data_IF_023469674800
#
_entry.id   IF_023469674800
#
_cell.length_a   1.000
_cell.length_b   1.000
_cell.length_c   1.000
_cell.angle_alpha   90.00
_cell.angle_beta   90.00
_cell.angle_gamma   90.00
#
_symmetry.space_group_name_H-M   'P 1'
#
loop_
_entity.id
_entity.type
_entity.pdbx_description
1 polymer ?
#
# COMPACT_ATOMS: atom_id res chain seq x y z
N UNK A 1 -14.82 24.42 -10.58
CA UNK A 1 -14.02 23.93 -9.82
C UNK A 1 -13.36 23.08 -10.70
N UNK A 2 -11.95 24.24 -10.30
CA UNK A 2 -10.78 23.20 -10.94
C UNK A 2 -9.98 22.14 -10.13
N UNK A 3 -10.28 20.60 -10.87
CA UNK A 3 -9.26 19.39 -10.55
C UNK A 3 -8.32 19.29 -11.43
N UNK A 4 -6.97 18.84 -10.41
CA UNK A 4 -5.76 18.55 -10.65
C UNK A 4 -5.15 17.01 -10.36
N UNK A 5 -4.43 16.26 -10.71
CA UNK A 5 -4.12 15.14 -10.08
C UNK A 5 -3.23 15.24 -8.43
N UNK A 6 -3.10 14.14 -8.31
CA UNK A 6 -2.92 14.03 -6.43
C UNK A 6 -0.68 14.14 -6.28
N UNK A 7 -0.48 15.63 -5.97
CA UNK A 7 1.06 15.65 -5.44
C UNK A 7 1.68 14.27 -5.39
N UNK A 8 1.01 13.22 -4.69
CA UNK A 8 1.74 11.92 -3.89
C UNK A 8 2.36 11.07 -5.39
N UNK A 9 1.79 10.83 -6.45
CA UNK A 9 2.25 11.05 -7.89
C UNK A 9 3.57 11.02 -7.96
N UNK A 10 3.52 12.51 -8.46
CA UNK A 10 4.70 13.50 -8.26
C UNK A 10 5.69 12.89 -7.44
N UNK A 11 5.63 12.34 -6.56
CA UNK A 11 6.65 12.56 -5.21
C UNK A 11 7.02 11.13 -5.09
N UNK A 12 6.34 10.05 -5.48
CA UNK A 12 6.86 8.84 -6.04
C UNK A 12 7.60 8.79 -7.14
N UNK A 13 6.96 9.14 -8.43
CA UNK A 13 8.06 9.75 -9.23
C UNK A 13 9.43 10.02 -8.99
N UNK A 14 9.26 11.25 -8.37
CA UNK A 14 10.32 11.68 -8.19
C UNK A 14 11.55 11.17 -7.17
N UNK A 15 11.01 10.05 -5.95
CA UNK A 15 11.85 9.63 -5.16
C UNK A 15 12.49 8.31 -6.06
N UNK A 16 11.64 7.83 -6.87
CA UNK A 16 12.20 6.39 -7.32
C UNK A 16 13.65 6.40 -8.03
N UNK A 17 14.10 7.27 -8.63
CA UNK A 17 15.84 6.85 -9.45
C UNK A 17 16.64 7.22 -7.83
N UNK A 18 16.13 7.59 -6.81
CA UNK A 18 17.38 7.45 -5.52
C UNK A 18 17.01 6.74 -4.68
N UNK A 19 16.28 5.22 -5.01
CA UNK A 19 16.12 4.00 -4.32
C UNK A 19 17.11 3.39 -4.28
N UNK A 20 17.33 2.95 -2.90
CA UNK A 20 18.32 1.87 -2.62
C UNK A 20 18.23 0.53 -1.41
N UNK A 21 18.36 0.02 -2.19
CA UNK A 21 17.94 -1.56 -1.41
C UNK A 21 18.17 -1.36 0.38
N UNK A 22 17.71 -1.20 0.96
CA UNK A 22 17.42 -1.42 2.20
C UNK A 22 17.87 -2.50 2.88
N UNK A 23 18.32 -2.54 4.31
CA UNK A 23 19.15 -4.25 4.77
C UNK A 23 18.03 -4.86 4.85
N UNK A 24 16.74 -4.71 5.38
CA UNK A 24 15.49 -5.24 5.45
C UNK A 24 15.32 -6.50 4.81
N UNK A 25 16.09 -6.30 3.11
CA UNK A 25 15.78 -7.78 1.99
C UNK A 25 16.93 -8.44 2.25
N UNK A 26 17.74 -8.59 3.24
CA UNK A 26 18.83 -9.33 3.19
C UNK A 26 17.83 -10.46 4.42
N UNK A 27 16.78 -10.15 5.00
CA UNK A 27 15.81 -10.99 5.57
C UNK A 27 14.71 -11.78 4.36
N UNK A 28 14.01 -10.77 2.58
CA UNK A 28 13.30 -11.53 2.12
C UNK A 28 14.06 -12.61 1.56
N UNK A 29 13.59 -13.33 1.33
CA UNK A 29 14.10 -14.76 0.47
C UNK A 29 14.36 -14.45 -0.90
N UNK A 30 15.33 -14.95 -1.23
CA UNK A 30 15.68 -14.57 -2.76
C UNK A 30 14.59 -14.95 -3.71
N UNK A 31 14.51 -14.32 -4.79
CA UNK A 31 13.20 -14.66 -5.60
C UNK A 31 12.09 -15.41 -5.52
N UNK A 32 11.68 -15.22 -3.81
CA UNK A 32 10.44 -15.10 -3.44
C UNK A 32 9.36 -13.63 -3.66
N UNK A 33 8.07 -13.68 -4.15
CA UNK A 33 7.32 -12.76 -4.79
C UNK A 33 6.74 -12.32 -3.18
N UNK A 34 7.28 -11.25 -2.95
CA UNK A 34 7.21 -10.01 -1.96
C UNK A 34 5.59 -9.54 -1.78
N UNK A 35 5.11 -9.72 -0.49
CA UNK A 35 3.73 -9.03 -0.07
C UNK A 35 4.01 -8.15 0.80
N UNK A 36 3.12 -7.08 1.14
CA UNK A 36 3.79 -5.90 2.48
C UNK A 36 2.12 -6.07 3.30
N UNK A 37 2.35 -6.05 4.52
CA UNK A 37 1.25 -6.04 5.53
C UNK A 37 1.53 -4.57 6.12
N UNK A 38 0.62 -3.57 6.28
CA UNK A 38 0.83 -2.84 6.95
C UNK A 38 -0.33 -2.75 7.74
N UNK A 39 -0.46 -1.83 9.17
CA UNK A 39 -1.50 -1.65 9.65
C UNK A 39 -0.77 -0.06 10.94
N UNK A 40 -2.01 0.70 10.92
CA UNK A 40 -1.57 2.01 10.99
C UNK A 40 -2.47 2.38 11.76
N UNK A 41 -3.67 2.56 11.37
CA UNK A 41 -5.06 3.08 11.83
C UNK A 41 -5.37 2.75 13.32
N UNK A 42 -5.70 3.75 14.21
CA UNK A 42 -6.26 3.40 15.93
C UNK A 42 -7.04 2.48 15.48
N UNK A 43 -8.27 2.43 14.70
CA UNK A 43 -9.13 1.77 14.85
C UNK A 43 -9.24 0.55 14.59
N UNK A 44 -8.10 0.37 14.39
CA UNK A 44 -7.62 -1.18 13.95
C UNK A 44 -6.49 -1.79 15.15
N UNK A 45 -6.02 -1.07 16.28
CA UNK A 45 -5.64 -1.63 16.93
C UNK A 45 -6.13 -2.68 17.99
N UNK A 46 -7.28 -2.35 18.14
CA UNK A 46 -8.18 -3.00 19.04
C UNK A 46 -8.39 -4.78 18.70
N UNK A 47 -9.16 -4.76 18.27
CA UNK A 47 -9.47 -6.39 17.69
C UNK A 47 -8.82 -6.70 16.26
N UNK A 48 -8.77 -5.57 15.39
CA UNK A 48 -8.05 -5.54 13.84
C UNK A 48 -6.92 -6.40 13.95
N UNK A 49 -5.64 -5.78 14.89
CA UNK A 49 -5.00 -6.30 14.63
C UNK A 49 -4.14 -7.54 14.65
N UNK A 50 -5.01 -8.41 15.73
CA UNK A 50 -5.33 -9.91 16.03
C UNK A 50 -6.27 -10.82 14.64
N UNK A 51 -6.76 -9.98 14.81
CA UNK A 51 -7.57 -10.51 12.73
C UNK A 51 -6.47 -10.40 11.77
N UNK A 52 -5.79 -9.27 11.37
CA UNK A 52 -4.92 -9.18 10.48
C UNK A 52 -4.02 -10.63 10.91
N UNK A 53 -3.05 -10.40 11.85
CA UNK A 53 -2.31 -11.35 12.17
C UNK A 53 -2.83 -12.56 12.35
N UNK A 54 -3.50 -13.45 12.08
CA UNK A 54 -4.16 -14.55 12.18
C UNK A 54 -4.35 -14.99 10.42
N UNK A 55 -4.89 -13.98 9.93
CA UNK A 55 -4.79 -14.08 8.14
C UNK A 55 -3.73 -14.31 7.83
N UNK A 56 -2.94 -13.60 8.36
CA UNK A 56 -0.91 -13.32 8.09
C UNK A 56 -0.37 -14.51 8.15
N UNK A 57 -0.88 -15.53 9.35
CA UNK A 57 -0.34 -16.66 10.37
C UNK A 57 -0.82 -17.77 8.68
N UNK A 58 -2.21 -17.04 8.56
CA UNK A 58 -2.70 -18.42 7.66
C UNK A 58 -2.34 -18.50 6.22
N UNK A 59 -2.62 -17.35 5.48
CA UNK A 59 -1.59 -16.61 4.37
C UNK A 59 -0.11 -17.48 3.99
N UNK A 60 0.61 -17.33 5.21
CA UNK A 60 2.12 -17.37 5.23
C UNK A 60 2.26 -19.11 4.96
N UNK A 61 1.10 -19.86 5.48
CA UNK A 61 0.71 -21.64 5.57
C UNK A 61 0.90 -21.89 4.29
N UNK A 62 -0.38 -20.99 3.85
CA UNK A 62 -1.03 -21.59 2.34
C UNK A 62 -0.32 -21.16 1.62
N UNK A 63 0.74 -19.91 1.21
CA UNK A 63 1.88 -19.57 0.36
C UNK A 63 3.61 -20.30 1.06
N UNK A 64 3.86 -21.08 1.50
CA UNK A 64 5.27 -20.94 1.43
C UNK A 64 6.55 -20.31 0.72
N UNK A 65 5.69 -20.18 -0.46
CA UNK A 65 7.12 -20.02 -2.07
C UNK A 65 6.96 -17.91 -1.15
N UNK A 66 6.01 -17.20 -1.38
CA UNK A 66 5.49 -15.97 -0.58
C UNK A 66 6.79 -15.44 0.55
N UNK A 67 7.16 -14.16 0.26
CA UNK A 67 7.41 -13.70 1.90
C UNK A 67 7.06 -12.52 1.88
N UNK A 68 6.28 -12.74 2.95
CA UNK A 68 5.60 -11.31 3.75
C UNK A 68 6.37 -10.40 4.94
N UNK A 69 5.89 -9.28 4.22
CA UNK A 69 6.84 -8.54 5.54
C UNK A 69 6.08 -7.35 6.21
N UNK A 70 6.15 -7.24 7.57
CA UNK A 70 5.09 -6.94 8.23
C UNK A 70 5.99 -5.62 8.81
N UNK A 71 6.19 -4.24 8.72
CA UNK A 71 7.02 -3.06 9.54
C UNK A 71 5.62 -2.94 10.70
N UNK A 72 6.09 -3.62 12.00
CA UNK A 72 4.99 -3.49 12.70
C UNK A 72 4.77 -1.94 13.63
N UNK A 73 3.78 -1.28 13.52
CA UNK A 73 3.81 -0.07 14.53
C UNK A 73 4.55 0.10 15.97
N UNK A 74 5.22 1.02 16.17
CA UNK A 74 5.45 0.72 17.58
C UNK A 74 4.80 1.01 19.00
N UNK A 75 3.71 0.97 18.71
CA UNK A 75 2.57 1.11 19.97
C UNK A 75 3.02 -0.44 20.41
N UNK A 76 2.83 -0.17 22.18
CA UNK A 76 3.19 -1.85 22.79
C UNK A 76 2.09 -2.57 22.47
N UNK A 77 1.04 -2.74 22.01
CA UNK A 77 -0.27 -3.59 22.21
C UNK A 77 -0.35 -3.63 20.43
N UNK A 78 0.27 -3.74 19.67
CA UNK A 78 0.15 -3.84 18.49
C UNK A 78 1.36 -4.78 18.20
N UNK A 79 2.30 -4.57 18.59
CA UNK A 79 3.50 -5.18 19.19
C UNK A 79 3.47 -6.43 19.72
N UNK A 80 3.20 -6.75 20.68
CA UNK A 80 2.78 -7.74 21.66
C UNK A 80 1.79 -9.33 20.92
N UNK A 81 0.69 -8.44 20.06
CA UNK A 81 -0.61 -9.07 19.24
C UNK A 81 0.92 -9.48 18.12
N UNK A 82 0.95 -8.46 17.46
CA UNK A 82 1.49 -9.32 15.92
C UNK A 82 2.57 -10.12 16.19
N UNK A 83 3.48 -9.86 17.43
CA UNK A 83 4.73 -10.54 17.61
C UNK A 83 4.25 -11.66 18.30
N UNK A 84 3.16 -11.76 19.14
CA UNK A 84 2.64 -12.93 19.86
C UNK A 84 2.35 -14.20 18.99
N UNK A 85 1.22 -14.06 17.99
CA UNK A 85 0.71 -14.71 16.35
C UNK A 85 2.16 -14.59 15.56
N UNK A 86 2.69 -14.13 15.16
CA UNK A 86 3.24 -14.38 14.01
C UNK A 86 4.15 -14.69 13.87
N UNK A 87 5.06 -14.45 14.79
CA UNK A 87 6.48 -14.84 15.14
C UNK A 87 6.81 -15.68 14.68
N UNK A 88 8.58 -16.62 14.18
CA UNK A 88 8.60 -17.79 14.59
C UNK A 88 8.34 -18.67 12.64
N UNK A 89 7.64 -17.90 12.40
CA UNK A 89 7.15 -18.27 10.49
C UNK A 89 8.24 -17.84 9.79
N UNK A 90 8.68 -19.04 9.04
CA UNK A 90 10.43 -19.18 8.16
C UNK A 90 9.56 -18.42 6.81
N UNK A 91 8.85 -17.18 6.76
CA UNK A 91 8.57 -17.09 5.40
C UNK A 91 7.58 -15.36 5.68
N UNK A 92 7.68 -15.61 7.43
CA UNK A 92 7.23 -13.84 7.70
C UNK A 92 8.33 -13.27 8.17
N UNK A 93 8.64 -11.47 7.70
CA UNK A 93 9.74 -11.02 8.55
C UNK A 93 8.96 -9.84 9.02
N UNK A 94 8.75 -9.87 10.12
CA UNK A 94 8.30 -8.89 11.09
C UNK A 94 9.29 -7.82 11.29
N UNK A 95 9.40 -6.38 10.89
CA UNK A 95 10.60 -5.56 11.17
C UNK A 95 9.62 -4.25 12.12
N UNK A 96 10.71 -3.52 12.84
CA UNK A 96 10.10 -1.62 13.10
C UNK A 96 9.68 -1.53 11.64
N UNK A 97 8.88 0.06 12.17
CA UNK A 97 8.73 0.95 11.17
C UNK A 97 9.65 1.46 10.26
N UNK A 98 9.73 1.13 8.77
CA UNK A 98 10.96 1.39 7.76
C UNK A 98 10.74 3.04 7.66
N UNK A 99 12.06 3.89 7.15
CA UNK A 99 12.23 5.09 6.90
C UNK A 99 11.74 5.06 5.48
N UNK A 100 10.83 6.56 4.99
CA UNK A 100 10.45 6.44 3.45
C UNK A 100 10.96 5.40 2.49
N UNK A 101 12.21 6.01 2.02
CA UNK A 101 12.72 5.56 1.03
C UNK A 101 13.16 3.88 1.07
N UNK A 102 13.26 3.64 2.27
CA UNK A 102 13.16 1.69 2.62
C UNK A 102 12.08 1.28 2.29
N UNK A 103 10.72 2.04 2.69
CA UNK A 103 9.77 1.16 2.23
C UNK A 103 8.99 1.56 1.01
N UNK A 104 9.38 2.83 0.14
CA UNK A 104 8.79 2.85 -0.96
C UNK A 104 10.15 1.82 -1.88
N UNK A 105 11.00 1.25 -1.18
CA UNK A 105 11.70 0.45 -2.29
C UNK A 105 11.31 -0.78 -1.89
N UNK A 106 10.93 -0.91 -1.10
CA UNK A 106 10.05 -2.33 -0.56
C UNK A 106 8.22 -2.30 -1.60
N UNK A 107 8.10 -1.33 -1.64
CA UNK A 107 6.32 -0.78 -2.28
C UNK A 107 6.84 -1.05 -3.35
N UNK A 108 8.16 -0.38 -4.09
CA UNK A 108 8.06 -0.92 -5.53
C UNK A 108 8.33 -2.12 -6.28
N UNK A 109 9.20 -3.17 -5.18
CA UNK A 109 9.60 -4.56 -5.43
C UNK A 109 8.52 -5.37 -5.28
N UNK A 110 7.45 -5.40 -4.28
CA UNK A 110 6.25 -5.94 -3.76
C UNK A 110 5.63 -6.40 -5.02
N UNK A 111 4.48 -7.96 -5.06
CA UNK A 111 3.99 -8.20 -5.78
C UNK A 111 2.40 -7.57 -5.55
N UNK A 112 2.00 -7.47 -3.98
CA UNK A 112 0.95 -7.16 -3.23
C UNK A 112 0.82 -6.19 -2.41
N UNK A 113 -0.51 -5.41 -1.48
CA UNK A 113 -0.62 -4.79 -0.44
C UNK A 113 -1.36 -5.23 0.52
N UNK A 114 -1.23 -5.66 1.49
CA UNK A 114 -2.83 -5.19 2.25
C UNK A 114 -2.11 -4.39 3.40
N UNK A 115 -3.24 -3.15 3.30
CA UNK A 115 -2.96 -2.02 4.16
C UNK A 115 -4.50 -1.29 4.99
N UNK A 116 -4.10 -0.81 5.94
CA UNK A 116 -5.36 0.15 6.17
C UNK A 116 -4.93 1.79 6.12
N UNK A 117 -3.76 1.45 5.22
CA UNK A 117 -3.67 3.63 4.87
C UNK A 117 -3.40 4.01 3.49
N UNK A 118 -4.39 4.82 3.88
CA UNK A 118 -5.02 5.52 2.93
C UNK A 118 -3.50 6.55 1.94
N UNK A 119 -2.61 6.76 2.15
CA UNK A 119 -1.14 6.89 1.78
C UNK A 119 -0.34 5.63 1.10
N UNK A 120 -0.29 4.46 1.73
CA UNK A 120 0.23 3.42 1.39
C UNK A 120 -0.84 3.01 0.29
N UNK A 121 -1.87 3.40 -0.32
CA UNK A 121 -3.42 2.98 -1.34
C UNK A 121 -2.97 4.48 -1.97
N UNK A 122 -1.99 5.20 -2.12
CA UNK A 122 -1.87 6.33 -2.93
C UNK A 122 -0.87 5.29 -3.90
N UNK A 123 0.52 5.56 -3.34
CA UNK A 123 1.75 4.92 -3.85
C UNK A 123 1.68 3.66 -4.04
N UNK A 124 0.98 2.56 -3.38
CA UNK A 124 1.08 1.24 -3.97
C UNK A 124 -0.20 1.16 -5.44
N UNK A 125 -1.02 2.43 -5.72
CA UNK A 125 -1.67 2.46 -6.63
C UNK A 125 -0.91 2.74 -7.76
N UNK A 126 0.18 4.19 -7.55
CA UNK A 126 0.74 4.66 -8.10
C UNK A 126 2.11 3.64 -8.82
N UNK A 127 2.66 3.17 -8.12
CA UNK A 127 3.29 1.60 -8.46
C UNK A 127 2.85 0.82 -9.25
N UNK A 128 2.15 0.98 -9.38
CA UNK A 128 1.43 -0.08 -10.08
C UNK A 128 1.07 -2.38 -8.83
N UNK A 129 1.20 -1.67 -7.66
CA UNK A 129 0.37 -2.38 -6.83
C UNK A 129 -0.89 -3.03 -6.34
N UNK A 130 -1.55 -4.09 -6.81
CA UNK A 130 -2.72 -4.57 -6.62
C UNK A 130 -2.71 -4.27 -4.68
N UNK A 131 -3.86 -4.05 -4.49
CA UNK A 131 -4.05 -3.43 -3.00
C UNK A 131 -5.46 -4.05 -1.96
N UNK A 132 -5.21 -5.19 -0.92
CA UNK A 132 -6.28 -5.23 -0.22
C UNK A 132 -6.29 -4.28 0.63
N UNK A 133 -7.62 -3.57 0.66
CA UNK A 133 -7.85 -2.42 2.04
C UNK A 133 -8.51 -2.71 2.87
N UNK A 134 -7.48 -2.87 4.48
CA UNK A 134 -8.05 -3.84 5.07
C UNK A 134 -8.96 -2.66 6.24
N UNK A 135 -10.19 -1.54 5.45
CA UNK A 135 -10.88 -1.11 5.92
C UNK A 135 -12.56 -1.35 5.03
N UNK A 136 -13.47 -1.05 6.00
CA UNK A 136 -14.64 -0.74 5.46
C UNK A 136 -15.17 0.10 4.73
N UNK A 137 -14.61 1.07 4.64
CA UNK A 137 -14.82 2.56 4.08
C UNK A 137 -13.50 2.80 3.56
N UNK A 138 -13.35 3.86 1.89
CA UNK A 138 -12.34 4.73 1.71
C UNK A 138 -12.67 5.97 0.99
N UNK A 139 -12.03 6.84 1.73
CA UNK A 139 -12.36 7.96 0.91
C UNK A 139 -11.50 8.53 -0.47
N UNK A 140 -11.33 6.92 -1.08
CA UNK A 140 -10.55 7.21 -2.33
C UNK A 140 -11.38 6.10 -3.46
N UNK A 141 -12.75 6.16 -3.49
CA UNK A 141 -13.60 5.21 -4.11
C UNK A 141 -12.94 5.42 -5.54
N UNK A 142 -12.25 6.03 -6.45
CA UNK A 142 -11.56 5.64 -7.48
C UNK A 142 -10.71 4.39 -7.92
N UNK A 143 -9.72 4.26 -6.53
CA UNK A 143 -9.40 3.13 -6.65
C UNK A 143 -9.39 2.14 -6.47
N UNK A 144 -10.77 2.22 -5.82
CA UNK A 144 -11.57 0.95 -5.72
C UNK A 144 -12.17 0.36 -7.25
N UNK A 145 -12.90 2.11 -7.77
CA UNK A 145 -13.42 1.54 -9.10
C UNK A 145 -12.54 1.01 -10.33
N UNK A 146 -11.37 1.58 -11.07
CA UNK A 146 -10.20 1.25 -11.01
C UNK A 146 -10.01 -0.23 -10.88
N UNK A 147 -10.48 -0.99 -10.17
CA UNK A 147 -9.42 -2.34 -9.87
C UNK A 147 -8.46 -2.50 -8.82
N UNK A 148 -7.83 -1.21 -8.91
CA UNK A 148 -6.45 -1.48 -7.88
C UNK A 148 -6.25 -1.93 -6.86
N UNK A 149 -7.73 -1.54 -5.91
CA UNK A 149 -8.01 -1.68 -4.72
C UNK A 149 -8.96 -2.59 -4.08
N UNK A 150 -8.81 -3.38 -3.24
CA UNK A 150 -10.44 -3.89 -2.85
C UNK A 150 -10.67 -3.80 -1.61
N UNK A 151 -11.33 -3.36 -1.02
CA UNK A 151 -12.27 -2.98 0.33
C UNK A 151 -12.21 -4.94 0.81
N UNK A 152 -11.65 -5.60 2.18
CA UNK A 152 -11.65 -6.15 2.99
C UNK A 152 -11.96 -6.17 4.31
N UNK A 153 -12.04 -4.77 4.70
CA UNK A 153 -12.45 -4.87 5.75
C UNK A 153 -11.66 -5.56 6.93
N UNK A 154 -12.14 -5.69 8.39
CA UNK A 154 -11.51 -6.53 9.37
C UNK A 154 -12.28 -8.01 8.93
N UNK A 155 -12.43 -8.90 8.56
CA UNK A 155 -13.02 -10.15 8.31
C UNK A 155 -11.92 -10.76 7.80
N UNK A 156 -11.22 -11.90 8.13
CA UNK A 156 -10.08 -12.91 7.99
C UNK A 156 -10.41 -13.81 7.29
N UNK A 157 -11.65 -14.22 6.60
CA UNK A 157 -12.38 -15.10 5.87
C UNK A 157 -12.25 -14.18 4.44
N UNK A 158 -12.91 -12.67 4.30
CA UNK A 158 -12.75 -11.88 3.22
C UNK A 158 -11.35 -11.39 3.03
N UNK A 159 -10.19 -11.49 3.38
CA UNK A 159 -9.04 -10.92 3.46
C UNK A 159 -8.50 -12.50 2.74
N UNK A 160 -8.46 -13.15 3.58
CA UNK A 160 -7.99 -14.50 3.02
C UNK A 160 -8.45 -14.76 1.36
N UNK A 161 -9.97 -15.13 1.49
CA UNK A 161 -10.63 -15.26 0.11
C UNK A 161 -9.93 -14.16 -0.68
N UNK A 162 -9.93 -13.12 -0.74
CA UNK A 162 -9.66 -11.98 -1.50
C UNK A 162 -8.07 -11.91 -1.85
N UNK A 163 -7.39 -12.42 -0.85
CA UNK A 163 -5.48 -13.07 -1.47
C UNK A 163 -5.41 -14.02 -2.98
N UNK A 164 -6.54 -15.00 -2.23
CA UNK A 164 -6.38 -16.54 -3.08
C UNK A 164 -6.80 -16.01 -4.62
N UNK A 165 -7.81 -14.69 -4.61
CA UNK A 165 -8.13 -14.25 -5.96
C UNK A 165 -6.91 -13.18 -6.96
N UNK A 166 -6.36 -12.92 -6.08
CA UNK A 166 -5.14 -12.02 -5.81
C UNK A 166 -4.10 -13.02 -6.82
N UNK A 167 -3.80 -14.23 -5.76
CA UNK A 167 -2.81 -15.38 -6.26
C UNK A 167 -3.05 -15.77 -7.69
N UNK A 168 -4.37 -16.14 -7.50
CA UNK A 168 -5.03 -17.17 -8.99
C UNK A 168 -4.97 -16.00 -10.29
N UNK A 169 -4.93 -15.17 -9.78
CA UNK A 169 -4.31 -13.92 -11.38
C UNK A 169 -3.00 -13.49 -11.46
N UNK A 170 -2.27 -14.34 -10.77
CA UNK A 170 -1.10 -13.61 -10.31
C UNK A 170 -0.52 -12.24 -10.34
N UNK A 171 -0.95 -11.97 -9.20
CA UNK A 171 -1.11 -10.88 -8.52
C UNK A 171 -1.32 -9.29 -9.77
N UNK A 172 -2.17 -9.65 -11.03
CA UNK A 172 -2.64 -9.03 -11.74
C UNK A 172 -3.91 -8.05 -11.13
N UNK A 173 -4.33 -7.32 -11.75
CA UNK A 173 -5.36 -6.02 -11.62
C UNK A 173 -6.42 -7.02 -11.96
N UNK A 174 -7.92 -7.37 -10.99
CA UNK A 174 -8.75 -7.84 -12.05
C UNK A 174 -10.00 -6.84 -11.63
N UNK A 175 -10.06 -6.59 -12.79
CA UNK A 175 -11.11 -5.09 -13.57
C UNK A 175 -10.65 -4.16 -13.21
N UNK A 176 -11.42 -2.81 -14.14
CA UNK A 176 -10.86 -1.56 -14.16
C UNK A 176 -9.85 -1.27 -16.03
N UNK A 177 -9.79 -0.38 -15.66
CA UNK A 177 -8.92 -0.04 -16.94
C UNK A 177 -7.18 -0.16 -16.49
N UNK A 178 -6.87 -0.23 -15.19
CA UNK A 178 -5.59 0.18 -15.21
C UNK A 178 -4.67 1.18 -14.73
N UNK A 179 -5.59 2.10 -15.33
CA UNK A 179 -5.23 3.69 -14.95
C UNK A 179 -5.10 3.82 -13.61
N UNK A 180 -4.04 4.39 -13.48
CA UNK A 180 -3.68 5.44 -12.14
C UNK A 180 -5.02 6.87 -12.13
N UNK A 181 -5.58 6.24 -11.29
CA UNK A 181 -6.90 7.28 -10.82
C UNK A 181 -6.24 8.28 -10.17
N UNK A 182 -5.40 8.78 -9.70
CA UNK A 182 -4.46 9.79 -9.21
C UNK A 182 -3.95 10.64 -9.72
N UNK A 183 -3.47 10.65 -11.46
CA UNK A 183 -3.02 11.31 -12.16
C UNK A 183 -1.36 10.55 -12.67
N UNK A 184 -0.74 11.37 -13.19
CA UNK A 184 -0.06 11.03 -14.22
C UNK A 184 1.38 11.49 -13.66
N UNK A 185 1.90 12.04 -12.42
CA UNK A 185 2.83 12.78 -12.00
C UNK A 185 2.98 14.50 -12.91
N UNK A 186 1.98 14.77 -12.86
CA UNK A 186 2.33 16.28 -13.52
C UNK A 186 1.32 17.00 -12.44
N UNK A 187 0.94 16.59 -11.63
CA UNK A 187 -0.04 17.55 -10.70
C UNK A 187 0.98 18.94 -10.17
N UNK A 188 2.21 18.93 -10.01
CA UNK A 188 3.03 20.30 -9.08
C UNK A 188 2.81 21.09 -10.62
N UNK A 189 3.16 20.37 -12.04
CA UNK A 189 3.02 21.59 -13.04
C UNK A 189 1.72 21.59 -13.36
N UNK A 190 0.80 21.33 -13.07
CA UNK A 190 -0.73 21.54 -13.77
C UNK A 190 -1.33 22.91 -12.28
N UNK A 191 -0.86 22.66 -11.26
CA UNK A 191 -0.90 23.35 -10.05
C UNK A 191 -0.64 24.73 -10.54
N UNK A 192 1.06 25.05 -10.76
CA UNK A 192 1.46 26.11 -11.38
C UNK A 192 1.11 26.95 -11.77
N UNK A 193 0.39 26.46 -13.20
CA UNK A 193 0.14 26.33 -14.34
C UNK A 193 -1.13 27.30 -14.18
N UNK A 194 -2.14 26.85 -13.48
CA UNK A 194 -3.44 27.08 -12.88
C UNK A 194 -3.40 28.08 -11.89
N UNK A 195 -2.05 28.53 -10.97
CA UNK A 195 -2.00 29.84 -10.60
C UNK A 195 -1.91 31.26 -11.27
N UNK A 196 -0.62 31.03 -12.46
CA UNK A 196 0.09 31.21 -13.36
C UNK A 196 -1.32 32.07 -14.03
N UNK A 197 -2.28 31.37 -14.35
CA UNK A 197 -3.44 31.62 -15.43
C UNK A 197 -4.05 32.86 -14.86
N UNK A 198 -4.11 31.97 -14.07
CA UNK A 198 -5.17 32.77 -12.31
C UNK A 198 -4.82 34.68 -12.09
N UNK A 199 -3.34 34.46 -11.57
CA UNK A 199 -2.49 35.75 -11.61
C UNK A 199 -2.68 36.81 -13.14
N UNK A 200 -2.58 35.88 -14.14
CA UNK A 200 -2.49 36.77 -15.63
C UNK A 200 -3.87 37.26 -15.68
N UNK A 201 -4.82 36.63 -15.50
CA UNK A 201 -5.91 37.07 -15.88
C UNK A 201 -6.51 38.15 -15.05
N UNK A 202 -6.17 38.24 -13.99
CA UNK A 202 -6.50 39.23 -12.63
C UNK A 202 -5.58 40.31 -13.21
N UNK A 203 -4.48 40.69 -13.80
CA UNK A 203 -4.22 41.56 -13.88
C UNK A 203 -3.91 42.35 -15.44
N UNK A 204 -4.52 41.71 -16.27
CA UNK A 204 -5.03 41.91 -17.78
C UNK A 204 -6.38 42.64 -17.80
N UNK A 205 -6.96 42.87 -16.49
CA UNK A 205 -8.97 43.43 -16.48
C UNK A 205 -8.36 44.89 -15.93
N UNK A 206 -7.22 45.77 -15.56
CA UNK A 206 -7.61 47.01 -15.10
C UNK A 206 -6.99 47.91 -16.30
#
# INVERSE_FOLDING_TARGET
MDVVGNSIVDAVHMALPHLRAPDIMSRVRPGSPMIIMTAHRRENWDSGIAIFSDALVKLSRLHPELTFVFPVHLNPVVRETVFGIASGLSNVVLTDPLPYFDFLYMLEHCVAVLSDSGGIQEESVTLHKPMLLLREVTERPEAVTSGWVKLVGQDEDLIVSSFEQLVASDFVVLGGDGINPYGDGTTAVQILTRIDDYLNATHSGG
#
